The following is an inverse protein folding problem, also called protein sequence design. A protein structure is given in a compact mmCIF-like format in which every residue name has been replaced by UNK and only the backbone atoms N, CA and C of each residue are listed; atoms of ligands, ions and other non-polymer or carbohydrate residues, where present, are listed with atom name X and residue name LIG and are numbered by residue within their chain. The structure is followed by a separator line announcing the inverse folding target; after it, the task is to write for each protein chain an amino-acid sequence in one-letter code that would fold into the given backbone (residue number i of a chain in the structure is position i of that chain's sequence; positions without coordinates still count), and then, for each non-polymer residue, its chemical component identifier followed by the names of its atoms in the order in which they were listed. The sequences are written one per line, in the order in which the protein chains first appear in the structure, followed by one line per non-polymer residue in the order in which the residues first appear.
data_IF_267801139937
#
_entry.id   IF_267801139937
#
_cell.length_a   1.000
_cell.length_b   1.000
_cell.length_c   1.000
_cell.angle_alpha   90.00
_cell.angle_beta   90.00
_cell.angle_gamma   90.00
#
_symmetry.space_group_name_H-M   'P 1'
#
loop_
_entity.id
_entity.type
_entity.pdbx_description
1 polymer ?
#
# COMPACT_ATOMS: atom_id res chain seq x y z
N UNK A 1 -14.21 -45.37 7.21
CA UNK A 1 -14.63 -44.78 6.02
C UNK A 1 -14.85 -42.96 6.02
N UNK A 2 -13.80 -42.19 5.43
CA UNK A 2 -13.75 -40.52 5.47
C UNK A 2 -14.72 -40.09 5.11
N UNK A 3 -15.54 -39.37 5.13
CA UNK A 3 -16.77 -38.00 4.74
C UNK A 3 -15.63 -37.26 4.61
N UNK A 4 -15.16 -36.99 3.03
CA UNK A 4 -14.26 -35.74 2.33
C UNK A 4 -15.46 -34.72 2.15
N UNK A 5 -14.94 -33.47 3.27
CA UNK A 5 -15.99 -32.81 2.92
C UNK A 5 -16.06 -31.31 1.46
N UNK A 6 -16.57 -31.79 0.60
CA UNK A 6 -16.36 -30.80 -0.90
C UNK A 6 -16.67 -29.40 -0.16
N UNK A 7 -15.52 -28.91 -0.05
CA UNK A 7 -15.80 -27.39 0.21
C UNK A 7 -15.87 -26.76 -1.04
N UNK A 8 -17.05 -25.34 -1.32
CA UNK A 8 -17.93 -25.04 -2.41
C UNK A 8 -16.74 -24.24 -2.41
N UNK A 9 -16.28 -23.97 -3.77
CA UNK A 9 -15.52 -22.99 -4.50
C UNK A 9 -16.30 -22.33 -4.23
N UNK A 10 -16.18 -20.99 -4.01
CA UNK A 10 -16.45 -19.91 -4.12
C UNK A 10 -17.24 -19.30 -5.33
N UNK A 11 -18.82 -19.16 -5.63
CA UNK A 11 -18.84 -18.69 -7.03
C UNK A 11 -18.00 -17.60 -7.81
N UNK A 12 -17.34 -17.70 -8.82
CA UNK A 12 -17.14 -17.15 -9.64
C UNK A 12 -17.60 -15.39 -9.71
N UNK A 13 -17.02 -15.22 -9.18
CA UNK A 13 -17.68 -13.24 -9.34
C UNK A 13 -17.43 -12.90 -10.92
N UNK A 14 -18.81 -13.36 -11.19
CA UNK A 14 -19.40 -12.82 -12.89
C UNK A 14 -19.02 -11.45 -13.16
N UNK A 15 -17.73 -11.30 -13.37
CA UNK A 15 -17.48 -9.36 -13.75
C UNK A 15 -18.80 -9.70 -14.94
N UNK A 16 -19.42 -8.89 -15.27
CA UNK A 16 -20.58 -8.98 -15.80
C UNK A 16 -19.60 -8.30 -17.22
N UNK A 17 -20.02 -9.37 -18.01
CA UNK A 17 -19.64 -9.19 -19.54
C UNK A 17 -19.29 -7.54 -20.35
N UNK A 18 -18.71 -7.57 -20.51
CA UNK A 18 -18.44 -5.47 -20.21
C UNK A 18 -19.74 -5.07 -21.52
N UNK A 19 -20.47 -4.53 -20.46
CA UNK A 19 -20.93 -3.02 -20.82
C UNK A 19 -20.05 -2.44 -21.82
N UNK A 20 -20.11 -1.78 -22.73
CA UNK A 20 -19.39 -1.12 -23.48
C UNK A 20 -19.17 0.00 -23.21
N UNK A 21 -18.09 0.83 -23.05
CA UNK A 21 -17.85 2.25 -22.47
C UNK A 21 -17.91 3.47 -23.18
N UNK A 22 -18.40 4.18 -22.37
CA UNK A 22 -19.59 5.33 -23.40
C UNK A 22 -17.96 5.66 -24.29
N UNK A 23 -18.76 6.34 -25.09
CA UNK A 23 -17.53 7.22 -26.42
C UNK A 23 -17.27 7.86 -25.27
N UNK A 24 -17.71 9.04 -24.82
CA UNK A 24 -16.49 9.87 -23.95
C UNK A 24 -15.55 9.47 -23.00
N UNK A 25 -16.03 8.37 -22.22
CA UNK A 25 -14.61 7.33 -21.52
C UNK A 25 -13.82 6.72 -22.83
N UNK A 26 -13.76 6.13 -23.52
CA UNK A 26 -13.34 5.51 -25.00
C UNK A 26 -12.46 7.15 -25.13
N UNK A 27 -13.05 8.30 -25.28
CA UNK A 27 -12.40 8.84 -25.67
C UNK A 27 -10.87 9.48 -25.02
N UNK A 28 -11.53 9.53 -23.51
CA UNK A 28 -10.73 9.70 -22.39
C UNK A 28 -9.44 8.85 -22.67
N UNK A 29 -9.50 7.38 -22.61
CA UNK A 29 -8.59 6.47 -22.08
C UNK A 29 -7.46 7.04 -23.67
N UNK A 30 -8.11 6.89 -24.71
CA UNK A 30 -7.43 7.01 -25.79
C UNK A 30 -6.47 8.32 -25.77
N UNK A 31 -6.94 9.74 -25.41
CA UNK A 31 -6.10 10.84 -24.78
C UNK A 31 -5.04 10.32 -23.57
N UNK A 32 -5.05 9.55 -22.41
CA UNK A 32 -4.64 9.19 -21.70
C UNK A 32 -3.44 8.16 -21.88
N UNK A 33 -3.74 7.12 -23.25
CA UNK A 33 -2.75 6.73 -24.00
C UNK A 33 -1.55 7.03 -24.92
N UNK A 34 -2.10 8.31 -25.38
CA UNK A 34 -1.60 9.32 -26.57
C UNK A 34 -0.74 10.06 -25.54
N UNK A 35 -0.80 10.65 -24.38
CA UNK A 35 -0.08 11.46 -23.27
C UNK A 35 0.91 10.70 -22.83
N UNK A 36 0.88 9.08 -22.59
CA UNK A 36 1.68 8.30 -21.99
C UNK A 36 3.28 7.66 -23.08
N UNK A 37 2.44 7.85 -24.07
CA UNK A 37 3.37 7.43 -25.54
C UNK A 37 3.78 8.96 -25.43
N UNK A 38 3.34 10.01 -25.67
CA UNK A 38 4.24 11.34 -25.46
C UNK A 38 5.13 11.85 -24.39
N UNK A 39 4.15 11.60 -23.08
CA UNK A 39 5.31 11.58 -22.15
C UNK A 39 5.11 11.14 -20.93
N UNK A 40 5.95 10.03 -21.37
CA UNK A 40 6.06 8.64 -20.19
C UNK A 40 6.65 9.58 -18.67
N UNK A 41 5.82 9.19 -18.10
CA UNK A 41 6.50 9.31 -16.39
C UNK A 41 6.17 8.03 -15.69
N UNK A 42 7.25 7.86 -15.05
CA UNK A 42 7.63 6.51 -14.74
C UNK A 42 7.69 6.93 -13.09
N UNK A 43 6.75 5.94 -12.45
CA UNK A 43 6.22 5.88 -10.69
C UNK A 43 5.71 5.18 -10.57
N UNK A 44 6.07 4.59 -9.35
CA UNK A 44 6.13 2.91 -8.55
C UNK A 44 6.39 2.03 -9.17
N UNK A 45 7.23 1.80 -10.33
CA UNK A 45 7.38 1.01 -11.08
C UNK A 45 6.27 0.93 -12.28
N UNK A 46 5.60 2.05 -13.20
CA UNK A 46 5.01 2.24 -13.59
C UNK A 46 4.80 2.94 -14.28
N UNK A 47 4.31 3.23 -15.52
CA UNK A 47 4.49 4.42 -16.52
C UNK A 47 3.07 5.22 -17.07
N UNK A 48 2.93 6.25 -16.40
CA UNK A 48 1.77 6.97 -16.31
C UNK A 48 1.54 7.92 -16.84
N UNK A 49 0.64 9.17 -17.81
CA UNK A 49 0.68 10.38 -17.76
C UNK A 49 -0.07 11.19 -17.07
N UNK A 50 0.95 12.62 -16.64
CA UNK A 50 0.60 13.19 -15.81
C UNK A 50 0.48 14.55 -16.01
N UNK A 51 -0.41 15.62 -16.17
CA UNK A 51 -1.30 16.48 -16.25
C UNK A 51 -2.15 17.03 -14.56
N UNK A 52 -2.02 18.38 -14.41
CA UNK A 52 -2.84 18.86 -13.72
C UNK A 52 -4.55 19.13 -14.32
N UNK A 53 -5.33 18.75 -13.30
CA UNK A 53 -6.58 17.94 -13.75
C UNK A 53 -7.13 19.41 -14.79
N UNK A 54 -6.89 20.53 -14.60
CA UNK A 54 -7.69 21.60 -15.56
C UNK A 54 -7.04 21.20 -16.81
N UNK A 55 -5.62 20.84 -17.15
CA UNK A 55 -5.25 20.49 -18.77
C UNK A 55 -5.95 19.34 -18.92
N UNK A 56 -6.14 18.23 -18.39
CA UNK A 56 -7.04 16.99 -18.75
C UNK A 56 -8.53 17.15 -19.37
N UNK A 57 -9.24 18.35 -18.44
CA UNK A 57 -10.55 18.88 -18.94
C UNK A 57 -10.37 19.75 -20.32
N UNK A 58 -9.44 20.56 -20.46
CA UNK A 58 -8.99 21.64 -21.62
C UNK A 58 -9.14 20.44 -22.73
N UNK A 59 -8.17 19.84 -22.79
CA UNK A 59 -7.76 18.76 -23.74
C UNK A 59 -9.00 17.86 -24.26
N UNK A 60 -9.86 17.72 -23.41
CA UNK A 60 -11.39 16.46 -23.19
C UNK A 60 -12.41 17.38 -23.49
N UNK A 61 -12.13 19.17 -23.72
CA UNK A 61 -12.96 20.21 -23.76
C UNK A 61 -14.73 19.87 -23.07
N UNK A 62 -14.22 19.23 -21.65
CA UNK A 62 -15.34 19.43 -20.80
C UNK A 62 -14.72 20.10 -19.58
N UNK A 63 -15.80 19.82 -18.40
CA UNK A 63 -15.45 20.19 -16.80
C UNK A 63 -14.60 19.50 -16.67
N UNK A 64 -13.60 19.95 -15.20
CA UNK A 64 -12.73 19.37 -14.54
C UNK A 64 -13.51 18.49 -13.49
N UNK A 65 -15.20 18.61 -13.33
CA UNK A 65 -16.07 17.68 -12.78
C UNK A 65 -15.84 16.17 -12.99
N UNK A 66 -16.35 16.24 -14.75
CA UNK A 66 -16.55 15.73 -15.76
C UNK A 66 -14.91 14.64 -15.54
N UNK A 67 -14.19 14.93 -16.04
CA UNK A 67 -12.34 14.54 -15.76
C UNK A 67 -12.66 13.78 -14.57
N UNK A 68 -13.04 14.08 -13.13
CA UNK A 68 -12.92 13.73 -11.84
C UNK A 68 -13.92 12.43 -11.77
N UNK A 69 -15.06 12.70 -12.62
CA UNK A 69 -15.70 11.55 -12.65
C UNK A 69 -15.10 10.22 -13.75
N UNK A 70 -14.38 11.01 -14.75
CA UNK A 70 -13.88 9.65 -15.69
C UNK A 70 -12.90 9.16 -15.16
N UNK A 71 -12.18 9.27 -14.69
CA UNK A 71 -10.79 9.09 -13.56
C UNK A 71 -11.10 7.68 -12.66
N UNK A 72 -12.64 7.71 -11.91
CA UNK A 72 -13.01 6.83 -11.36
C UNK A 72 -13.42 5.74 -11.69
N UNK A 73 -13.34 5.63 -12.93
CA UNK A 73 -14.37 4.31 -13.66
C UNK A 73 -13.26 3.61 -14.29
N UNK A 74 -13.52 2.80 -14.60
CA UNK A 74 -12.55 1.37 -15.23
C UNK A 74 -13.02 1.04 -16.54
N UNK A 75 -11.51 1.31 -17.28
CA UNK A 75 -10.55 0.56 -16.90
C UNK A 75 -9.27 1.63 -16.35
N UNK A 76 -9.58 2.94 -16.12
CA UNK A 76 -8.29 4.15 -15.76
C UNK A 76 -8.12 3.82 -14.37
N UNK A 77 -6.87 3.75 -14.39
CA UNK A 77 -6.51 3.91 -12.74
C UNK A 77 -5.58 5.40 -12.73
N UNK A 78 -5.90 5.35 -11.63
CA UNK A 78 -5.43 7.56 -10.67
C UNK A 78 -4.61 7.57 -9.83
N UNK A 79 -3.68 8.37 -10.01
CA UNK A 79 -2.99 8.61 -8.37
C UNK A 79 -3.05 10.23 -8.70
N UNK A 80 -3.45 10.49 -7.48
CA UNK A 80 -3.29 12.17 -7.08
C UNK A 80 -1.82 11.92 -6.29
N UNK A 81 -1.05 13.07 -7.45
CA UNK A 81 0.25 13.40 -6.80
C UNK A 81 0.96 15.06 -6.45
N UNK A 82 1.47 15.25 -5.84
CA UNK A 82 1.87 16.59 -5.97
C UNK A 82 3.89 17.26 -6.76
N UNK A 83 3.45 18.10 -7.24
CA UNK A 83 4.91 18.87 -7.97
C UNK A 83 5.34 20.05 -7.40
N UNK A 84 5.91 20.65 -7.27
CA UNK A 84 6.57 21.89 -7.32
C UNK A 84 6.37 22.38 -8.93
N UNK A 85 5.89 23.30 -9.08
CA UNK A 85 5.79 24.34 -10.33
C UNK A 85 6.92 25.16 -10.59
N UNK A 86 6.95 25.53 -11.63
CA UNK A 86 8.01 26.63 -11.91
C UNK A 86 8.49 27.70 -11.23
N UNK A 87 7.77 28.10 -10.15
CA UNK A 87 8.34 29.03 -9.18
C UNK A 87 8.18 28.63 -7.93
N UNK A 88 8.20 27.04 -8.00
CA UNK A 88 8.20 26.84 -6.81
C UNK A 88 6.88 26.22 -5.79
N UNK A 89 5.69 26.87 -6.33
CA UNK A 89 4.01 26.38 -5.59
C UNK A 89 4.35 25.11 -5.96
N UNK A 90 3.22 24.23 -5.04
CA UNK A 90 2.74 22.60 -4.87
C UNK A 90 1.83 23.48 -6.04
N UNK A 91 1.74 22.24 -7.19
CA UNK A 91 0.92 22.11 -8.15
C UNK A 91 0.38 20.84 -7.88
N UNK A 92 -0.89 20.42 -7.78
CA UNK A 92 -1.59 19.28 -8.11
C UNK A 92 -1.49 18.38 -9.18
N UNK A 93 -0.79 17.41 -9.57
CA UNK A 93 -0.97 16.55 -10.62
C UNK A 93 -1.91 15.30 -10.53
N UNK A 94 -2.83 14.97 -11.73
CA UNK A 94 -3.40 13.76 -11.93
C UNK A 94 -2.33 12.91 -12.87
N UNK A 95 -1.82 11.82 -12.10
CA UNK A 95 -1.20 11.17 -12.82
C UNK A 95 -2.39 10.07 -13.57
N UNK A 96 -2.58 9.53 -14.77
CA UNK A 96 -3.62 8.57 -15.05
C UNK A 96 -2.99 7.44 -16.11
N UNK A 97 -3.54 6.17 -16.25
CA UNK A 97 -3.00 5.14 -16.93
C UNK A 97 -4.15 4.16 -17.34
N UNK A 98 -3.96 3.80 -18.65
CA UNK A 98 -5.50 2.92 -18.65
C UNK A 98 -4.67 1.25 -18.38
N UNK A 99 -5.45 0.66 -17.68
CA UNK A 99 -5.11 -0.74 -17.19
C UNK A 99 -5.44 -1.65 -18.56
N UNK A 100 -4.46 -2.60 -18.60
CA UNK A 100 -4.58 -3.60 -19.31
C UNK A 100 -5.67 -4.91 -19.11
N UNK A 101 -6.84 -5.41 -19.45
CA UNK A 101 -7.45 -6.42 -19.37
C UNK A 101 -7.00 -7.65 -18.90
N UNK A 102 -7.82 -7.82 -17.56
CA UNK A 102 -7.39 -8.60 -16.25
C UNK A 102 -6.43 -8.29 -15.17
N UNK A 103 -6.07 -6.99 -15.58
CA UNK A 103 -5.01 -6.06 -14.62
C UNK A 103 -5.95 -5.29 -13.93
N UNK A 104 -5.74 -5.90 -12.14
CA UNK A 104 -6.28 -5.58 -11.17
C UNK A 104 -5.59 -4.21 -10.63
N UNK A 105 -6.28 -2.48 -10.90
CA UNK A 105 -5.82 -2.09 -10.05
C UNK A 105 -5.03 -1.97 -8.47
N UNK A 106 -4.13 -1.76 -8.74
CA UNK A 106 -3.30 -1.84 -7.18
C UNK A 106 -4.08 -1.52 -6.02
N UNK A 107 -3.51 -2.11 -5.18
CA UNK A 107 -4.03 -1.48 -4.27
C UNK A 107 -3.59 -0.27 -3.49
N UNK A 108 -3.67 -0.26 -2.53
CA UNK A 108 -2.79 1.17 -1.68
C UNK A 108 -1.48 0.92 -2.36
N UNK A 109 -0.72 2.33 -2.96
CA UNK A 109 0.33 2.24 -2.94
C UNK A 109 0.89 2.40 -1.54
N UNK A 110 2.60 2.26 -1.25
CA UNK A 110 2.88 1.80 -0.17
C UNK A 110 3.46 3.52 0.36
N UNK A 111 3.23 4.27 -0.71
CA UNK A 111 3.12 6.21 -0.33
C UNK A 111 1.45 6.25 0.28
N UNK A 112 0.31 5.71 0.05
CA UNK A 112 -0.75 5.75 0.35
C UNK A 112 -0.65 4.81 2.10
N UNK A 113 -0.22 4.08 2.16
CA UNK A 113 -0.05 3.18 3.34
C UNK A 113 0.89 3.97 4.24
N UNK A 114 1.84 4.60 3.96
CA UNK A 114 3.34 5.55 5.06
C UNK A 114 2.20 6.44 5.43
N UNK A 115 1.31 7.01 4.53
CA UNK A 115 0.95 8.61 5.34
C UNK A 115 -0.44 8.01 6.09
N UNK A 116 -1.24 6.79 5.46
CA UNK A 116 -1.94 6.56 7.01
C UNK A 116 -1.36 6.07 8.22
N UNK A 117 -0.14 5.61 8.19
CA UNK A 117 0.48 4.99 9.38
C UNK A 117 1.18 6.03 9.96
N UNK A 118 1.35 6.87 9.01
CA UNK A 118 1.91 8.64 10.01
C UNK A 118 1.06 8.99 10.55
N UNK A 119 -0.38 9.37 9.85
CA UNK A 119 -1.63 9.70 10.92
C UNK A 119 -1.97 9.03 11.94
N UNK A 120 -1.89 7.51 11.91
CA UNK A 120 -2.42 6.62 12.86
C UNK A 120 -1.09 6.42 14.07
N UNK A 121 0.44 7.15 13.97
CA UNK A 121 1.39 7.46 14.78
C UNK A 121 0.84 8.93 15.53
N UNK A 122 0.85 9.97 14.80
CA UNK A 122 0.35 10.83 15.51
C UNK A 122 -0.65 11.04 16.22
N UNK A 123 -1.51 10.19 16.12
CA UNK A 123 -2.83 10.03 16.55
C UNK A 123 -2.52 9.18 17.86
N UNK A 124 -1.89 8.04 18.30
CA UNK A 124 -1.84 7.05 18.80
C UNK A 124 -0.33 7.67 19.55
N UNK A 125 0.41 8.50 19.72
CA UNK A 125 1.49 9.27 20.41
C UNK A 125 1.55 10.69 20.99
N UNK A 126 0.24 11.32 19.74
CA UNK A 126 0.38 12.94 19.75
C UNK A 126 1.95 13.61 19.42
N UNK A 127 3.36 12.96 18.53
CA UNK A 127 4.07 13.11 17.97
C UNK A 127 3.94 13.53 16.46
N UNK A 128 4.56 14.79 16.26
CA UNK A 128 4.53 14.58 14.55
C UNK A 128 5.74 13.50 13.94
N UNK A 129 5.45 12.88 12.53
CA UNK A 129 7.01 12.26 12.34
C UNK A 129 7.43 13.42 11.09
N UNK A 130 8.58 13.55 11.33
CA UNK A 130 9.43 14.49 10.25
C UNK A 130 9.69 13.60 8.85
N UNK A 131 10.25 14.41 7.98
CA UNK A 131 10.40 13.34 6.39
C UNK A 131 10.84 12.28 6.98
N UNK A 132 12.11 12.39 7.03
CA UNK A 132 13.51 11.62 7.55
C UNK A 132 12.33 10.30 8.10
N UNK A 133 11.28 10.22 8.73
CA UNK A 133 10.58 8.98 9.25
C UNK A 133 9.50 9.23 8.52
N UNK A 134 8.85 9.82 7.48
CA UNK A 134 7.92 9.19 6.78
C UNK A 134 8.82 7.93 5.66
N UNK A 135 9.90 8.13 5.08
CA UNK A 135 10.35 7.36 4.63
C UNK A 135 10.78 5.67 5.00
N UNK A 136 10.66 5.68 6.33
CA UNK A 136 10.99 4.33 7.23
C UNK A 136 9.61 4.12 6.63
N UNK A 137 8.52 5.02 7.15
CA UNK A 137 7.07 4.39 6.95
C UNK A 137 6.80 3.40 5.48
N UNK A 138 7.35 4.12 4.77
CA UNK A 138 7.45 3.82 3.10
C UNK A 138 7.63 2.52 3.07
N UNK A 139 8.94 2.16 3.59
CA UNK A 139 9.84 1.12 3.53
C UNK A 139 9.42 -0.17 4.32
N UNK A 140 8.47 0.53 5.53
CA UNK A 140 7.83 -0.53 5.92
C UNK A 140 6.50 -1.30 5.69
N UNK A 141 5.96 -0.07 4.37
CA UNK A 141 4.72 -0.91 3.88
C UNK A 141 5.29 -1.34 2.63
N UNK A 142 6.31 -1.34 2.02
CA UNK A 142 7.19 -2.24 0.92
C UNK A 142 7.96 -3.34 1.49
N UNK A 143 7.99 -3.62 2.66
CA UNK A 143 8.93 -4.67 3.53
C UNK A 143 7.69 -6.02 4.08
N UNK A 144 6.22 -5.12 4.23
CA UNK A 144 5.63 -6.16 5.28
C UNK A 144 4.31 -6.38 4.28
N UNK A 145 4.08 -7.92 4.53
CA UNK A 145 2.79 -8.52 4.01
C UNK A 145 1.50 -7.92 3.20
N UNK A 146 1.18 -8.19 2.09
CA UNK A 146 0.55 -7.10 1.70
C UNK A 146 -0.93 -7.67 2.17
N UNK A 147 -1.67 -6.16 2.22
CA UNK A 147 -3.01 -6.54 2.77
C UNK A 147 -2.82 -6.44 4.59
N UNK A 148 -1.66 -6.42 4.77
CA UNK A 148 -1.67 -6.53 6.35
C UNK A 148 -0.95 -5.42 6.96
N UNK A 149 -0.45 -4.54 6.19
CA UNK A 149 0.50 -3.70 6.26
C UNK A 149 0.18 -2.51 7.16
N UNK A 150 -0.92 -1.81 7.67
CA UNK A 150 -1.82 -0.88 8.31
C UNK A 150 -2.41 -1.91 9.55
N UNK A 151 -2.33 -2.87 9.87
CA UNK A 151 -2.99 -4.26 10.95
C UNK A 151 -1.11 -4.62 11.86
N UNK A 152 -0.49 -4.88 11.05
CA UNK A 152 0.85 -4.78 11.29
C UNK A 152 1.16 -3.46 12.57
N UNK A 153 0.79 -2.61 11.48
CA UNK A 153 1.31 -1.27 12.33
C UNK A 153 0.60 -0.73 13.11
N UNK A 154 -0.78 -0.93 13.68
CA UNK A 154 -2.12 -0.62 14.59
C UNK A 154 -1.24 -1.16 15.40
N UNK A 155 -1.63 -2.45 15.14
CA UNK A 155 -1.32 -3.56 16.64
C UNK A 155 0.28 -2.89 17.03
N UNK A 156 1.37 -3.21 16.23
CA UNK A 156 2.43 -2.64 16.81
C UNK A 156 2.39 -1.44 17.88
N UNK A 157 1.50 -0.27 17.31
CA UNK A 157 1.38 0.70 18.52
C UNK A 157 0.73 1.01 19.45
N UNK A 158 -0.14 -0.23 19.20
CA UNK A 158 -1.24 -0.66 20.31
C UNK A 158 -0.31 -1.59 21.62
N UNK A 159 0.33 -2.07 21.57
CA UNK A 159 1.32 -3.25 21.74
C UNK A 159 2.56 -3.10 22.01
N UNK A 160 3.46 -1.78 22.54
CA UNK A 160 4.32 -1.89 22.00
C UNK A 160 5.29 -2.40 22.77
N UNK A 161 5.87 -2.65 23.85
CA UNK A 161 6.45 -3.72 24.86
C UNK A 161 6.12 -4.68 24.74
N UNK A 162 5.34 -5.49 23.95
CA UNK A 162 5.33 -7.31 23.16
C UNK A 162 6.18 -7.35 22.06
N UNK A 163 6.06 -6.22 21.11
CA UNK A 163 6.97 -6.00 20.03
C UNK A 163 7.96 -5.52 20.39
N UNK A 164 8.65 -4.99 21.12
CA UNK A 164 10.32 -4.39 21.90
C UNK A 164 10.61 -5.75 22.40
N UNK A 165 10.02 -6.78 22.96
CA UNK A 165 10.20 -8.03 23.50
C UNK A 165 10.73 -9.08 22.15
N UNK A 166 10.22 -8.95 20.88
CA UNK A 166 10.73 -9.75 20.30
C UNK A 166 11.48 -8.66 19.29
N UNK A 167 11.93 -8.04 19.16
CA UNK A 167 12.87 -7.29 19.02
C UNK A 167 14.06 -7.73 19.73
N UNK A 168 13.72 -7.53 20.82
CA UNK A 168 14.82 -7.80 21.78
C UNK A 168 15.08 -9.45 21.80
N UNK A 169 14.70 -10.08 21.79
CA UNK A 169 14.76 -11.84 21.33
C UNK A 169 15.62 -11.92 19.90
N UNK A 170 15.49 -11.14 18.91
CA UNK A 170 15.73 -11.08 17.75
C UNK A 170 17.14 -10.67 17.44
N UNK A 171 17.28 -9.36 18.75
CA UNK A 171 18.76 -8.93 19.03
C UNK A 171 19.94 -9.71 19.73
N UNK A 172 19.27 -10.42 20.62
CA UNK A 172 19.98 -11.36 21.72
C UNK A 172 20.38 -12.92 20.35
N UNK A 173 18.98 -13.01 19.55
CA UNK A 173 19.75 -14.35 18.62
C UNK A 173 20.82 -13.95 17.74
N UNK A 174 20.42 -13.04 17.18
CA UNK A 174 21.78 -12.31 16.11
C UNK A 174 23.11 -11.84 16.89
N UNK A 175 23.21 -11.78 18.33
CA UNK A 175 24.19 -11.80 19.17
C UNK A 175 24.98 -13.17 18.98
N UNK A 176 24.32 -14.02 19.79
CA UNK A 176 24.81 -15.56 20.26
C UNK A 176 24.86 -16.09 19.14
N UNK A 177 24.38 -15.91 17.88
CA UNK A 177 24.47 -16.71 16.71
C UNK A 177 25.35 -16.57 15.87
N UNK A 178 25.67 -15.09 15.11
CA UNK A 178 26.43 -14.49 14.34
C UNK A 178 27.64 -14.02 15.60
N UNK A 179 27.53 -13.46 16.25
CA UNK A 179 29.13 -12.45 17.50
C UNK A 179 28.21 -10.96 16.57
N UNK A 180 27.37 -11.11 16.43
CA UNK A 180 26.82 -9.18 15.95
C UNK A 180 26.38 -8.96 17.38
N UNK A 181 27.27 -7.52 17.58
CA UNK A 181 27.21 -6.27 18.49
C UNK A 181 25.74 -5.76 18.05
N UNK A 182 25.13 -5.76 19.18
CA UNK A 182 23.83 -5.22 19.34
C UNK A 182 23.44 -4.59 20.73
N UNK A 183 22.91 -3.69 20.23
CA UNK A 183 22.64 -3.02 22.07
C UNK A 183 21.30 -2.85 22.15
N UNK A 184 20.61 -3.80 23.30
CA UNK A 184 18.85 -3.89 23.63
C UNK A 184 18.72 -2.42 23.97
N UNK A 185 17.67 -1.25 23.64
CA UNK A 185 17.52 0.05 24.16
C UNK A 185 15.79 -0.24 24.49
N UNK A 186 15.40 -0.01 25.43
CA UNK A 186 14.18 0.43 26.05
C UNK A 186 13.47 1.61 25.35
N UNK A 187 12.31 1.88 24.85
CA UNK A 187 11.60 3.15 24.53
C UNK A 187 10.51 3.49 25.22
N UNK A 188 10.24 4.34 25.45
CA UNK A 188 8.82 4.95 26.23
C UNK A 188 7.65 4.76 25.38
N UNK A 189 7.99 5.01 23.93
CA UNK A 189 6.85 5.44 22.84
C UNK A 189 7.56 4.16 21.58
N UNK A 190 6.58 3.87 20.83
CA UNK A 190 7.00 2.93 19.18
C UNK A 190 7.46 3.95 18.42
N UNK A 191 8.75 2.99 18.39
CA UNK A 191 10.11 3.58 17.48
C UNK A 191 9.94 3.32 16.51
N UNK A 192 9.58 4.21 15.43
CA UNK A 192 9.47 3.72 13.46
C UNK A 192 10.85 3.24 13.33
N UNK A 193 11.96 4.01 13.88
CA UNK A 193 13.76 3.46 13.35
C UNK A 193 13.42 2.12 13.76
N UNK A 194 13.17 1.91 15.07
CA UNK A 194 13.25 -0.17 15.59
C UNK A 194 12.38 -0.58 14.74
N UNK A 195 11.25 -0.29 14.57
CA UNK A 195 10.33 -0.99 13.37
C UNK A 195 11.01 -1.42 12.40
N UNK A 196 11.26 -0.12 11.44
CA UNK A 196 11.81 -0.21 10.10
C UNK A 196 13.44 -1.19 10.39
N UNK A 197 14.17 -1.28 11.45
CA UNK A 197 15.51 -2.11 11.45
C UNK A 197 15.24 -3.44 11.35
N UNK A 198 14.17 -3.43 12.32
CA UNK A 198 13.30 -5.04 13.10
C UNK A 198 12.27 -5.87 11.97
N UNK A 199 11.65 -5.29 10.93
CA UNK A 199 10.45 -5.50 10.23
C UNK A 199 10.20 -6.74 9.94
N UNK A 200 10.88 -7.75 10.21
CA UNK A 200 10.50 -9.38 10.18
C UNK A 200 10.16 -9.93 11.60
N UNK A 201 10.79 -9.12 12.87
CA UNK A 201 10.62 -9.33 14.11
C UNK A 201 9.37 -9.02 14.45
N UNK A 202 9.11 -7.68 14.13
CA UNK A 202 7.45 -6.59 14.43
C UNK A 202 6.76 -7.97 13.75
N UNK A 203 6.65 -8.14 12.18
CA UNK A 203 5.75 -9.44 11.67
C UNK A 203 5.74 -10.46 12.32
N UNK A 204 6.29 -10.96 12.44
CA UNK A 204 6.26 -12.43 13.42
C UNK A 204 5.48 -12.28 14.74
N UNK A 205 5.52 -11.16 15.64
CA UNK A 205 5.31 -11.11 16.59
C UNK A 205 3.83 -10.57 16.36
N UNK A 206 3.71 -9.81 15.31
CA UNK A 206 1.77 -10.00 15.15
C UNK A 206 1.25 -10.73 14.76
N UNK A 207 1.80 -11.83 13.78
CA UNK A 207 1.76 -13.50 12.86
C UNK A 207 1.54 -14.46 14.85
N UNK A 208 2.17 -14.26 15.60
CA UNK A 208 2.23 -15.18 16.99
C UNK A 208 0.88 -14.40 17.45
N UNK A 209 0.35 -13.13 17.73
CA UNK A 209 -0.27 -12.60 18.52
C UNK A 209 -1.38 -13.08 17.61
N UNK A 210 -1.78 -12.77 16.40
CA UNK A 210 -2.87 -13.14 15.69
C UNK A 210 -3.01 -14.89 16.11
N UNK A 211 -2.25 -15.62 15.54
CA UNK A 211 -2.70 -17.26 15.98
C UNK A 211 -3.20 -17.27 17.12
N UNK A 212 -2.69 -16.45 18.20
CA UNK A 212 -3.00 -16.75 19.58
C UNK A 212 -4.43 -16.78 19.89
N UNK A 213 -4.59 -15.39 19.03
CA UNK A 213 -5.94 -14.69 19.18
C UNK A 213 -7.32 -15.62 18.67
N UNK A 214 -6.94 -16.29 17.86
CA UNK A 214 -7.58 -16.93 16.79
C UNK A 214 -7.60 -18.92 17.29
N UNK A 215 -6.69 -19.14 18.03
CA UNK A 215 -6.37 -20.15 18.19
C UNK A 215 -7.81 -21.24 18.61
N UNK A 216 -8.83 -20.65 18.57
CA UNK A 216 -10.33 -21.35 19.04
C UNK A 216 -10.76 -21.33 17.91
N UNK A 217 -10.89 -20.63 17.52
CA UNK A 217 -12.00 -20.17 16.08
C UNK A 217 -11.58 -20.68 14.65
N UNK A 218 -12.21 -21.96 14.29
CA UNK A 218 -11.55 -22.61 13.01
C UNK A 218 -10.91 -21.69 12.08
N UNK A 219 -9.63 -21.52 11.67
CA UNK A 219 -8.46 -20.28 11.28
C UNK A 219 -8.65 -20.61 9.66
N UNK A 220 -9.44 -19.06 9.32
CA UNK A 220 -8.74 -19.01 7.66
C UNK A 220 -7.23 -18.64 8.25
N UNK A 221 -6.35 -19.20 7.13
CA UNK A 221 -4.81 -18.37 7.72
C UNK A 221 -4.64 -17.30 7.39
N UNK A 222 -4.15 -15.88 7.51
CA UNK A 222 -3.73 -14.73 7.52
C UNK A 222 -3.40 -14.72 6.30
N UNK A 223 -1.87 -15.64 6.15
CA UNK A 223 -1.62 -15.39 4.96
C UNK A 223 -0.92 -16.19 3.85
N UNK A 224 -2.29 -15.95 2.72
CA UNK A 224 -2.30 -17.00 1.60
C UNK A 224 -1.26 -16.28 0.89
N UNK A 225 0.10 -17.20 1.34
CA UNK A 225 1.09 -16.50 0.15
C UNK A 225 1.06 -17.11 -0.89
N UNK A 226 0.59 -16.52 -1.72
CA UNK A 226 0.42 -16.70 -3.61
C UNK A 226 1.85 -16.49 -3.93
N UNK A 227 2.99 -17.44 -3.85
CA UNK A 227 4.12 -17.23 -4.15
C UNK A 227 3.95 -16.94 -5.91
N UNK A 228 4.42 -15.70 -5.76
CA UNK A 228 4.47 -15.11 -7.48
C UNK A 228 5.79 -15.70 -7.63
N UNK A 229 5.75 -16.85 -8.15
CA UNK A 229 6.96 -17.17 -8.96
C UNK A 229 7.61 -16.65 -9.82
N UNK A 230 9.02 -15.91 -9.59
CA UNK A 230 9.85 -14.90 -10.35
C UNK A 230 9.64 -15.91 -11.74
#
# INVERSE_FOLDING_TARGET
MSIMSVIPLGRPVDIPDTAQPSKRLQAFCDLIAAEVAAHPFELDGRIWAMLPRKEWAVRLQVEVKTVSRLSQQAPIERLDTGRKGANGTPVRMLALRVMLPGEKPVGMSHRHMANIMRKMFESKTGRTLGNAKWGMLKGLAETWPEGHQLTIFADALGEWPFYAAGVKARIEFERDAYGTPGTVRFYRYPSVSVMRRWPNAVADAYLTRWQSKNSGKGLRQPFDYHHRNE
#
